data_IF_478022890275
#
_entry.id   IF_478022890275
#
_cell.length_a   1.000
_cell.length_b   1.000
_cell.length_c   1.000
_cell.angle_alpha   90.00
_cell.angle_beta   90.00
_cell.angle_gamma   90.00
#
_symmetry.space_group_name_H-M   'P 1'
#
loop_
_entity.id
_entity.type
_entity.pdbx_description
1 polymer ?
#
# COMPACT_ATOMS: atom_id res chain seq x y z
N UNK A 1 64.54 -23.04 -40.93
CA UNK A 1 63.70 -22.57 -39.98
C UNK A 1 63.54 -23.87 -38.66
N UNK A 2 63.75 -23.62 -37.56
CA UNK A 2 64.09 -24.53 -36.73
C UNK A 2 62.26 -25.08 -36.15
N UNK A 3 62.30 -25.99 -35.22
CA UNK A 3 61.29 -26.51 -34.76
C UNK A 3 60.94 -25.76 -33.44
N UNK A 4 62.01 -24.99 -32.80
CA UNK A 4 62.44 -24.10 -31.77
C UNK A 4 60.88 -22.44 -32.05
N UNK A 5 62.06 -22.45 -33.64
CA UNK A 5 61.53 -20.79 -33.79
C UNK A 5 60.09 -20.90 -34.56
N UNK A 6 59.29 -22.17 -35.21
CA UNK A 6 58.24 -22.54 -35.09
C UNK A 6 57.20 -22.37 -33.65
N UNK A 7 57.54 -22.80 -33.01
CA UNK A 7 57.13 -22.39 -31.27
C UNK A 7 57.49 -21.33 -30.63
N UNK A 8 58.11 -20.71 -30.88
CA UNK A 8 58.29 -19.05 -30.62
C UNK A 8 57.02 -18.06 -31.15
N UNK A 9 57.13 -18.37 -32.60
CA UNK A 9 55.72 -17.50 -33.43
C UNK A 9 54.96 -18.22 -33.28
N UNK A 10 54.23 -19.41 -32.80
CA UNK A 10 53.31 -19.63 -32.56
C UNK A 10 52.66 -19.19 -31.27
N UNK A 11 53.64 -19.52 -30.87
CA UNK A 11 53.44 -18.59 -28.72
C UNK A 11 52.84 -17.27 -29.06
N UNK A 12 53.92 -16.28 -30.03
CA UNK A 12 53.55 -14.83 -30.10
C UNK A 12 52.53 -14.68 -30.58
N UNK A 13 51.62 -15.49 -31.96
CA UNK A 13 50.75 -15.39 -32.48
C UNK A 13 49.28 -15.41 -31.44
N UNK A 14 49.31 -16.73 -30.66
CA UNK A 14 48.62 -16.76 -29.83
C UNK A 14 48.39 -15.79 -28.79
N UNK A 15 49.43 -15.03 -28.28
CA UNK A 15 49.22 -13.56 -27.37
C UNK A 15 48.87 -12.62 -28.14
N UNK A 16 48.94 -12.61 -29.21
CA UNK A 16 48.18 -11.54 -29.99
C UNK A 16 46.93 -11.70 -30.26
N UNK A 17 46.50 -13.15 -30.81
CA UNK A 17 44.94 -13.24 -30.45
C UNK A 17 43.88 -13.09 -29.36
N UNK A 18 44.66 -13.23 -27.72
CA UNK A 18 44.47 -13.57 -26.93
C UNK A 18 44.21 -11.67 -26.15
N UNK A 19 45.34 -10.80 -26.77
CA UNK A 19 45.34 -9.64 -26.46
C UNK A 19 44.47 -8.61 -27.16
N UNK A 20 44.23 -9.49 -28.54
CA UNK A 20 42.79 -8.61 -29.56
C UNK A 20 41.50 -9.23 -29.06
N UNK A 21 41.20 -10.15 -28.57
CA UNK A 21 39.75 -10.90 -27.79
C UNK A 21 40.00 -9.82 -26.57
N UNK A 22 40.70 -10.26 -25.97
CA UNK A 22 40.56 -9.18 -24.34
C UNK A 22 40.51 -7.72 -24.71
N UNK A 23 40.66 -6.97 -25.74
CA UNK A 23 41.00 -5.64 -25.91
C UNK A 23 39.10 -5.66 -26.93
N UNK A 24 38.43 -6.58 -27.73
CA UNK A 24 37.76 -6.26 -28.20
C UNK A 24 36.65 -6.75 -27.38
N UNK A 25 36.61 -7.46 -26.19
CA UNK A 25 35.28 -7.79 -25.09
C UNK A 25 35.60 -6.88 -23.86
N UNK A 26 36.66 -5.86 -23.66
CA UNK A 26 36.95 -4.98 -23.12
C UNK A 26 36.10 -3.81 -23.52
N UNK A 27 36.41 -3.38 -24.95
CA UNK A 27 35.84 -1.94 -25.81
C UNK A 27 34.44 -2.62 -25.59
N UNK A 28 34.03 -3.96 -25.94
CA UNK A 28 32.35 -4.37 -25.87
C UNK A 28 31.80 -3.88 -24.62
N UNK A 29 32.65 -4.13 -23.77
CA UNK A 29 32.10 -3.45 -21.95
C UNK A 29 32.05 -2.42 -22.09
N UNK A 30 32.63 -1.61 -22.49
CA UNK A 30 33.04 -0.11 -22.31
C UNK A 30 31.88 0.74 -22.82
N UNK A 31 31.38 0.20 -24.16
CA UNK A 31 30.71 0.97 -25.13
C UNK A 31 28.92 0.28 -24.79
N UNK A 32 28.96 -0.68 -24.23
CA UNK A 32 27.76 -1.07 -23.45
C UNK A 32 27.34 -0.53 -22.22
N UNK A 33 28.31 0.28 -21.61
CA UNK A 33 28.46 0.26 -20.11
C UNK A 33 28.35 1.99 -20.29
N UNK A 34 28.62 2.65 -21.45
CA UNK A 34 28.34 4.03 -21.82
C UNK A 34 26.85 3.78 -22.51
N UNK A 35 26.33 3.59 -23.63
CA UNK A 35 25.29 2.66 -23.74
C UNK A 35 24.10 3.11 -22.25
N UNK A 36 24.75 1.67 -21.42
CA UNK A 36 23.42 1.69 -20.11
C UNK A 36 23.45 3.41 -19.38
N UNK A 37 24.57 3.55 -19.17
CA UNK A 37 24.83 5.01 -18.37
C UNK A 37 23.85 6.20 -19.10
N UNK A 38 24.16 5.86 -20.41
CA UNK A 38 23.05 7.27 -21.11
C UNK A 38 21.58 6.96 -21.24
N UNK A 39 21.17 5.57 -20.52
CA UNK A 39 19.60 5.28 -21.02
C UNK A 39 19.01 5.51 -19.44
N UNK A 40 20.27 5.26 -18.47
CA UNK A 40 20.21 5.61 -16.87
C UNK A 40 19.77 7.45 -16.38
N UNK A 41 20.81 7.78 -17.53
CA UNK A 41 20.36 9.41 -16.87
C UNK A 41 19.46 9.99 -17.83
N UNK A 42 18.49 9.74 -18.44
CA UNK A 42 17.67 9.91 -19.34
C UNK A 42 16.43 9.22 -18.15
N UNK A 43 16.32 8.09 -17.76
CA UNK A 43 15.91 7.24 -16.95
C UNK A 43 15.48 8.00 -15.66
N UNK A 44 16.56 8.68 -14.92
CA UNK A 44 16.54 9.29 -13.78
C UNK A 44 16.15 10.50 -13.89
N UNK A 45 16.23 11.25 -14.96
CA UNK A 45 15.57 12.79 -15.35
C UNK A 45 14.61 12.60 -14.92
N UNK A 46 13.74 11.29 -15.85
CA UNK A 46 12.40 11.55 -16.04
C UNK A 46 11.30 10.83 -14.87
N UNK A 47 12.24 9.83 -14.05
CA UNK A 47 11.20 9.13 -12.82
C UNK A 47 11.76 9.73 -11.50
N UNK A 48 13.27 10.07 -11.21
CA UNK A 48 13.49 10.11 -9.90
C UNK A 48 12.63 11.26 -8.91
N UNK A 49 11.63 12.14 -9.15
CA UNK A 49 10.82 12.75 -8.58
C UNK A 49 9.74 11.69 -8.07
N UNK A 50 9.56 10.58 -8.72
CA UNK A 50 8.52 9.47 -8.47
C UNK A 50 9.57 8.73 -7.03
N UNK A 51 10.44 8.18 -7.28
CA UNK A 51 10.80 7.81 -6.61
C UNK A 51 13.08 7.85 -6.73
N UNK A 52 13.24 8.41 -5.96
CA UNK A 52 14.84 8.58 -6.19
C UNK A 52 15.94 7.26 -5.78
N UNK A 53 16.56 6.66 -6.88
CA UNK A 53 17.27 5.63 -6.87
C UNK A 53 18.53 5.79 -7.98
N UNK A 54 19.11 5.36 -7.20
CA UNK A 54 20.84 5.03 -8.23
C UNK A 54 20.59 3.94 -10.11
N UNK A 55 19.60 3.17 -10.01
CA UNK A 55 19.23 2.51 -11.05
C UNK A 55 17.89 2.49 -11.54
N UNK A 56 17.39 2.09 -12.52
CA UNK A 56 15.67 2.03 -13.12
C UNK A 56 16.49 1.13 -13.71
N UNK A 57 15.71 -0.52 -13.68
CA UNK A 57 15.26 -1.64 -14.58
C UNK A 57 14.15 -1.61 -15.18
N UNK A 58 14.06 -1.81 -16.22
CA UNK A 58 12.41 -1.67 -16.76
C UNK A 58 12.36 -3.35 -17.01
N UNK A 59 10.79 -3.59 -17.17
CA UNK A 59 10.03 -4.87 -16.72
C UNK A 59 9.62 -5.06 -17.71
N UNK A 60 10.00 -6.46 -18.51
CA UNK A 60 8.79 -6.67 -20.15
C UNK A 60 7.51 -7.04 -19.23
N UNK A 61 6.65 -6.81 -19.80
CA UNK A 61 5.35 -6.45 -20.04
C UNK A 61 4.58 -7.30 -20.77
N UNK A 62 5.85 -8.10 -21.90
CA UNK A 62 4.86 -9.00 -22.59
C UNK A 62 4.29 -10.45 -21.86
N UNK A 63 4.82 -10.17 -20.72
CA UNK A 63 4.56 -11.54 -20.01
C UNK A 63 3.17 -11.30 -18.69
N UNK A 64 2.89 -10.37 -19.31
CA UNK A 64 1.58 -9.55 -18.36
C UNK A 64 0.34 -9.35 -19.35
N UNK A 65 -0.36 -10.18 -20.18
CA UNK A 65 -1.16 -9.42 -21.18
C UNK A 65 -2.42 -9.02 -20.54
N UNK A 66 -2.80 -10.12 -19.35
CA UNK A 66 -4.00 -9.13 -18.59
C UNK A 66 -3.78 -7.97 -18.09
N UNK A 67 -3.03 -7.18 -18.15
CA UNK A 67 -3.08 -5.75 -17.82
C UNK A 67 -2.56 -4.94 -18.97
N UNK A 68 -3.25 -4.60 -20.07
CA UNK A 68 -2.69 -3.81 -21.06
C UNK A 68 -3.10 -2.07 -21.30
N UNK A 69 -3.59 -2.27 -20.27
CA UNK A 69 -3.36 -0.28 -19.43
C UNK A 69 -1.84 -0.03 -18.81
N UNK A 70 -1.24 -1.35 -18.21
CA UNK A 70 0.05 -0.70 -17.91
C UNK A 70 1.00 -0.72 -19.22
N UNK A 71 1.58 0.38 -19.11
CA UNK A 71 2.46 0.32 -20.49
C UNK A 71 3.53 0.65 -20.29
N UNK A 72 4.27 0.99 -18.27
CA UNK A 72 5.80 1.16 -18.52
C UNK A 72 5.62 0.57 -17.04
N UNK A 73 6.49 -0.55 -16.68
CA UNK A 73 6.76 -0.64 -15.27
C UNK A 73 9.14 -1.06 -15.19
N UNK A 74 9.02 -0.12 -14.22
CA UNK A 74 10.62 0.29 -13.59
C UNK A 74 10.25 -0.54 -11.72
N UNK A 75 11.68 -1.41 -11.71
CA UNK A 75 12.30 -1.43 -10.62
C UNK A 75 13.28 -0.76 -10.15
N UNK A 76 12.83 -0.21 -9.15
CA UNK A 76 14.18 1.16 -8.77
C UNK A 76 15.04 0.53 -7.57
N UNK A 77 16.07 0.50 -7.83
CA UNK A 77 17.31 0.13 -7.52
C UNK A 77 18.26 0.95 -6.23
N UNK A 78 18.50 0.98 -5.16
CA UNK A 78 19.74 1.55 -4.64
C UNK A 78 20.94 0.95 -5.11
N UNK A 79 22.62 1.98 -5.02
CA UNK A 79 23.54 1.37 -5.38
C UNK A 79 23.95 -0.02 -5.36
N UNK A 80 23.56 -0.48 -3.97
CA UNK A 80 23.76 -2.09 -3.99
C UNK A 80 22.73 -2.99 -4.39
N UNK A 81 22.26 -2.54 -5.16
CA UNK A 81 21.11 -3.15 -6.44
C UNK A 81 19.83 -3.67 -5.33
N UNK A 82 19.94 -3.46 -4.39
CA UNK A 82 18.58 -3.58 -3.45
C UNK A 82 17.67 -2.80 -4.13
N UNK A 83 16.11 -3.55 -4.36
CA UNK A 83 14.78 -3.03 -4.99
C UNK A 83 14.30 -2.01 -3.63
N UNK A 84 14.21 -0.80 -3.88
CA UNK A 84 13.36 0.39 -2.99
C UNK A 84 12.13 0.88 -2.96
N UNK A 85 11.92 0.13 -4.41
CA UNK A 85 10.17 0.70 -5.10
C UNK A 85 10.19 -0.09 -6.56
N UNK A 86 9.11 0.59 -6.70
CA UNK A 86 8.84 -0.02 -8.01
C UNK A 86 8.23 1.74 -8.82
N UNK A 87 8.16 1.69 -10.17
CA UNK A 87 7.61 3.25 -11.02
C UNK A 87 6.79 2.25 -12.24
N UNK A 88 5.56 2.51 -12.50
CA UNK A 88 4.78 2.34 -13.03
C UNK A 88 3.71 3.52 -13.68
N UNK A 89 3.63 3.32 -15.14
CA UNK A 89 2.48 4.53 -16.16
C UNK A 89 1.00 3.64 -16.26
N UNK A 90 0.34 3.79 -15.65
CA UNK A 90 -0.87 3.41 -16.44
C UNK A 90 -1.77 4.56 -17.08
N UNK A 91 -2.68 3.99 -18.43
CA UNK A 91 -3.34 4.71 -19.23
C UNK A 91 -4.43 3.96 -19.29
N UNK A 92 -5.21 5.00 -19.05
CA UNK A 92 -6.98 4.97 -19.24
C UNK A 92 -7.22 5.44 -20.05
N UNK A 93 -8.37 5.10 -20.77
CA UNK A 93 -9.09 5.59 -22.27
C UNK A 93 -10.65 5.73 -21.65
N UNK A 94 -11.12 6.81 -21.15
CA UNK A 94 -12.13 7.69 -21.05
C UNK A 94 -13.43 8.02 -22.78
N UNK A 95 -14.06 7.62 -23.20
CA UNK A 95 -14.36 8.15 -24.55
C UNK A 95 -13.97 8.40 -25.65
N UNK A 96 -12.63 7.85 -25.88
CA UNK A 96 -11.72 8.07 -26.54
C UNK A 96 -10.58 9.63 -26.33
N UNK A 97 -10.68 9.59 -25.23
CA UNK A 97 -9.76 10.72 -24.31
C UNK A 97 -8.86 9.52 -23.43
N UNK A 98 -7.33 9.98 -23.72
CA UNK A 98 -6.72 9.24 -22.93
C UNK A 98 -5.94 9.97 -22.15
N UNK A 99 -5.77 9.14 -21.07
CA UNK A 99 -5.19 9.87 -19.53
C UNK A 99 -4.07 8.65 -18.88
N UNK A 100 -2.66 9.68 -18.77
CA UNK A 100 -1.74 8.81 -18.79
C UNK A 100 -1.49 9.13 -17.24
N UNK A 101 -1.08 8.19 -16.19
CA UNK A 101 -0.65 8.42 -14.94
C UNK A 101 0.74 7.75 -14.49
N UNK A 102 2.01 8.33 -13.83
CA UNK A 102 2.30 7.78 -13.44
C UNK A 102 2.76 7.71 -12.31
N UNK A 103 3.18 7.01 -11.52
CA UNK A 103 2.87 6.23 -10.37
C UNK A 103 4.42 5.62 -9.29
N UNK A 104 4.82 6.05 -8.81
CA UNK A 104 5.68 5.43 -7.82
C UNK A 104 5.10 4.55 -6.57
N UNK A 105 6.02 3.51 -6.24
CA UNK A 105 5.53 2.98 -4.90
C UNK A 105 6.46 2.29 -4.49
N UNK A 106 6.41 2.24 -2.89
CA UNK A 106 7.01 1.24 -1.91
C UNK A 106 7.60 -0.14 -2.13
N UNK A 107 8.58 -0.28 -1.20
CA UNK A 107 9.29 -1.57 -2.09
C UNK A 107 8.21 -2.35 -1.78
N UNK A 108 7.23 -2.82 -0.67
CA UNK A 108 6.38 -3.97 -0.43
C UNK A 108 4.78 -3.75 -1.64
N UNK A 109 5.06 -2.23 -2.40
CA UNK A 109 3.92 -2.21 -3.51
C UNK A 109 2.58 -1.69 -2.75
N UNK A 110 2.49 -1.40 -1.67
CA UNK A 110 1.44 -1.23 -1.00
C UNK A 110 0.90 0.02 -0.62
N UNK A 111 2.17 1.08 -1.05
CA UNK A 111 2.04 2.58 -0.98
C UNK A 111 2.40 3.16 -1.93
N UNK A 112 1.80 4.10 -2.20
CA UNK A 112 1.75 5.44 -3.52
C UNK A 112 2.80 6.45 -2.37
N UNK A 113 4.05 6.19 -2.88
CA UNK A 113 4.76 7.36 -3.20
C UNK A 113 4.46 8.61 -3.57
N UNK A 114 3.88 8.85 -4.71
CA UNK A 114 3.85 9.84 -5.69
C UNK A 114 2.77 9.53 -7.08
N UNK A 115 2.37 10.40 -7.67
CA UNK A 115 1.66 10.28 -8.21
C UNK A 115 1.31 11.31 -9.07
N UNK A 116 1.37 11.29 -10.70
CA UNK A 116 1.38 12.40 -11.62
C UNK A 116 0.37 12.20 -12.63
N UNK A 117 0.02 13.01 -13.15
CA UNK A 117 -0.62 13.06 -14.67
C UNK A 117 0.63 13.30 -15.57
N UNK A 118 0.33 12.87 -16.53
CA UNK A 118 1.83 12.48 -18.31
C UNK A 118 1.12 12.73 -19.02
N UNK A 119 1.83 13.09 -20.13
CA UNK A 119 1.84 13.20 -21.09
C UNK A 119 1.26 11.82 -21.91
N UNK A 120 1.13 11.08 -23.34
CA UNK A 120 1.27 10.16 -23.43
C UNK A 120 2.51 9.92 -24.10
N UNK A 121 3.45 10.81 -24.02
CA UNK A 121 4.38 10.47 -24.65
C UNK A 121 5.67 10.28 -23.58
N UNK A 122 4.87 10.13 -22.23
CA UNK A 122 5.36 10.09 -21.43
C UNK A 122 6.59 11.21 -20.26
N UNK A 123 5.95 12.62 -20.63
CA UNK A 123 6.63 13.43 -19.70
C UNK A 123 5.49 14.02 -19.21
N UNK A 124 6.13 15.02 -18.38
CA UNK A 124 4.86 15.80 -17.53
C UNK A 124 4.42 17.19 -18.30
N UNK A 125 3.46 17.41 -17.92
CA UNK A 125 2.84 18.16 -18.67
C UNK A 125 3.59 19.59 -18.60
N UNK A 126 3.60 20.71 -19.43
CA UNK A 126 4.38 22.06 -19.07
C UNK A 126 3.29 23.00 -18.46
N UNK A 127 2.07 22.71 -17.98
CA UNK A 127 1.50 23.20 -17.02
C UNK A 127 0.12 22.66 -16.04
N UNK A 128 1.00 21.78 -15.19
CA UNK A 128 0.17 20.99 -14.72
C UNK A 128 -1.34 22.08 -13.69
N UNK A 129 -2.52 21.32 -14.10
CA UNK A 129 -3.98 21.52 -13.20
C UNK A 129 -3.74 21.44 -11.60
N UNK A 130 -3.66 22.47 -11.06
CA UNK A 130 -3.72 22.69 -9.81
C UNK A 130 -4.71 21.86 -9.02
N UNK A 131 -6.00 21.56 -9.33
CA UNK A 131 -7.12 20.79 -9.06
C UNK A 131 -6.44 18.75 -9.12
N UNK A 132 -5.49 19.17 -10.50
CA UNK A 132 -4.80 17.77 -10.29
C UNK A 132 -3.66 17.27 -9.23
N UNK A 133 -3.17 18.14 -8.95
CA UNK A 133 -2.34 17.99 -8.04
C UNK A 133 -2.89 17.99 -6.39
N UNK A 134 -3.92 18.64 -6.32
CA UNK A 134 -4.54 18.34 -5.00
C UNK A 134 -4.93 16.95 -5.00
N UNK A 135 -5.41 16.79 -5.69
CA UNK A 135 -6.11 14.95 -5.92
C UNK A 135 -4.56 14.09 -5.97
N UNK A 136 -4.10 14.57 -6.46
CA UNK A 136 -2.76 13.37 -6.03
C UNK A 136 -2.22 13.31 -4.94
N UNK A 137 -2.09 14.65 -4.54
CA UNK A 137 -1.75 15.16 -2.74
C UNK A 137 -2.30 13.97 -1.79
N UNK A 138 -4.17 13.82 -1.99
CA UNK A 138 -4.65 12.98 -1.08
C UNK A 138 -4.37 11.40 -1.51
N UNK A 139 -3.23 10.96 -2.67
CA UNK A 139 -2.85 10.05 -2.74
C UNK A 139 -1.16 9.77 -2.88
N UNK A 140 -1.07 10.55 -1.98
CA UNK A 140 0.53 10.48 -1.05
C UNK A 140 0.64 10.11 -0.34
N UNK A 141 1.46 8.78 0.09
CA UNK A 141 1.95 7.86 1.06
C UNK A 141 0.86 6.74 1.54
N UNK A 142 -0.47 6.48 1.02
CA UNK A 142 -1.52 6.35 1.02
C UNK A 142 -1.04 4.84 0.73
N UNK A 143 -2.12 3.92 1.33
CA UNK A 143 -1.88 2.37 0.88
C UNK A 143 -3.06 1.92 -0.01
N UNK A 144 -3.34 1.62 -1.47
CA UNK A 144 -3.84 1.15 -2.64
C UNK A 144 -4.30 -0.42 -1.89
N UNK A 145 -5.50 -0.75 -2.64
CA UNK A 145 -6.48 -0.42 -3.38
C UNK A 145 -7.13 0.84 -2.49
N UNK A 146 -7.64 2.02 -3.81
CA UNK A 146 -8.04 3.43 -3.05
C UNK A 146 -9.79 3.08 -3.90
N UNK A 147 -10.75 4.12 -3.14
CA UNK A 147 -11.90 4.46 -3.36
C UNK A 147 -12.05 5.55 -3.07
N UNK A 148 -13.34 6.23 -4.07
CA UNK A 148 -13.64 7.73 -3.55
C UNK A 148 -15.01 7.57 -2.49
N UNK A 149 -14.89 8.38 -1.54
CA UNK A 149 -15.26 8.59 -0.42
C UNK A 149 -17.02 8.18 -0.71
N UNK A 150 -17.04 9.08 -1.77
CA UNK A 150 -18.67 8.75 -2.71
C UNK A 150 -18.95 7.48 -2.99
N UNK A 151 -18.02 6.53 -3.35
CA UNK A 151 -18.76 5.43 -3.48
C UNK A 151 -18.66 4.00 -2.52
N UNK A 152 -18.27 4.84 -1.23
CA UNK A 152 -17.96 3.82 -0.11
C UNK A 152 -19.40 4.36 1.13
N UNK A 153 -20.69 3.72 0.57
CA UNK A 153 -21.69 3.99 1.73
C UNK A 153 -21.55 2.77 2.36
N UNK A 154 -21.57 3.53 3.82
CA UNK A 154 -22.32 2.76 4.82
C UNK A 154 -23.42 1.18 4.65
N UNK A 155 -23.58 1.39 3.61
CA UNK A 155 -24.82 0.37 3.06
C UNK A 155 -24.25 -0.63 2.22
N UNK A 156 -23.11 -0.63 2.00
CA UNK A 156 -22.23 -1.00 1.26
C UNK A 156 -20.97 -1.68 1.88
N UNK A 157 -20.64 -1.22 2.91
CA UNK A 157 -19.95 -1.62 4.09
C UNK A 157 -20.42 -2.66 5.01
N UNK A 158 -21.86 -2.61 4.90
CA UNK A 158 -23.01 -3.90 5.54
C UNK A 158 -23.29 -4.99 5.24
N UNK A 159 -23.06 -5.08 3.53
CA UNK A 159 -23.54 -6.11 3.04
C UNK A 159 -22.45 -6.76 2.42
N UNK A 160 -22.44 -7.82 3.35
CA UNK A 160 -21.43 -9.03 3.40
C UNK A 160 -21.71 -10.20 4.34
N UNK A 161 -21.76 -11.48 3.19
CA UNK A 161 -22.61 -12.90 3.95
C UNK A 161 -21.79 -12.94 5.55
N UNK A 162 -20.79 -12.36 6.10
CA UNK A 162 -19.64 -12.03 7.25
C UNK A 162 -20.60 -11.54 8.04
N UNK A 163 -21.16 -11.58 9.05
CA UNK A 163 -21.32 -10.98 10.46
C UNK A 163 -20.47 -9.99 10.69
N UNK A 164 -20.25 -8.57 10.91
CA UNK A 164 -19.54 -8.19 11.59
C UNK A 164 -19.52 -8.27 13.57
N UNK A 165 -18.23 -8.34 14.13
CA UNK A 165 -17.90 -8.32 15.56
C UNK A 165 -18.91 -7.20 15.87
N UNK A 166 -19.96 -7.20 17.14
CA UNK A 166 -20.60 -6.49 17.63
C UNK A 166 -19.36 -6.15 18.89
N UNK A 167 -20.10 -4.45 19.07
CA UNK A 167 -19.58 -3.67 19.78
C UNK A 167 -18.04 -2.84 19.27
N UNK A 168 -17.98 -2.93 17.95
CA UNK A 168 -16.36 -2.31 17.16
C UNK A 168 -16.88 -1.18 17.65
N UNK A 169 -15.83 0.01 17.68
CA UNK A 169 -15.71 1.02 17.77
C UNK A 169 -15.03 1.99 16.69
N UNK A 170 -15.64 2.92 15.73
CA UNK A 170 -15.20 3.02 15.02
C UNK A 170 -13.43 4.00 15.42
N UNK A 171 -12.63 4.07 14.12
CA UNK A 171 -11.45 4.21 14.79
C UNK A 171 -10.10 3.30 13.60
N UNK A 172 -9.04 3.81 14.39
CA UNK A 172 -7.51 3.32 14.12
C UNK A 172 -7.32 2.48 15.66
N UNK A 173 -6.77 1.00 15.49
CA UNK A 173 -6.22 0.23 16.54
C UNK A 173 -4.81 0.03 15.87
N UNK A 174 -4.03 -0.10 16.94
CA UNK A 174 -2.79 -0.41 17.29
C UNK A 174 -2.53 -1.41 18.04
N UNK A 175 -1.65 -2.43 17.32
CA UNK A 175 -1.14 -3.46 18.42
C UNK A 175 0.22 -3.89 18.18
N UNK A 176 1.18 -4.46 19.06
CA UNK A 176 2.29 -4.76 18.74
C UNK A 176 2.96 -5.79 19.58
N UNK A 177 3.55 -6.52 19.04
CA UNK A 177 4.48 -7.64 20.01
C UNK A 177 5.00 -6.89 21.03
N UNK A 178 5.51 -7.92 22.17
CA UNK A 178 6.22 -7.53 23.64
C UNK A 178 7.41 -7.45 23.05
N UNK A 179 8.08 -8.32 22.44
CA UNK A 179 9.50 -8.62 22.30
C UNK A 179 9.79 -8.91 20.60
N UNK A 180 10.75 -8.87 20.12
CA UNK A 180 11.65 -8.78 18.93
C UNK A 180 11.97 -10.30 19.03
N UNK A 181 11.16 -11.05 17.41
CA UNK A 181 11.47 -12.08 17.20
C UNK A 181 13.17 -12.56 17.36
N UNK A 182 13.38 -14.19 16.59
CA UNK A 182 14.78 -14.70 16.26
C UNK A 182 15.06 -13.97 15.51
N UNK A 183 14.56 -12.80 14.45
CA UNK A 183 14.99 -12.55 13.65
C UNK A 183 15.29 -11.09 13.37
N UNK A 184 14.93 -10.38 14.78
CA UNK A 184 15.49 -8.68 14.98
C UNK A 184 14.26 -8.21 14.80
N UNK A 185 12.92 -8.43 14.18
CA UNK A 185 11.63 -7.80 14.26
C UNK A 185 10.70 -8.18 15.27
N UNK A 186 9.98 -7.14 15.51
CA UNK A 186 9.12 -6.51 16.29
C UNK A 186 7.75 -6.32 15.28
N UNK A 187 6.83 -7.57 15.58
CA UNK A 187 5.30 -7.53 14.61
C UNK A 187 4.48 -6.59 15.28
N UNK A 188 3.98 -5.89 14.33
CA UNK A 188 2.85 -4.77 14.56
C UNK A 188 1.68 -4.96 13.93
N UNK A 189 -0.10 -4.81 14.05
CA UNK A 189 -1.10 -4.62 13.46
C UNK A 189 -1.36 -3.30 13.59
N UNK A 190 -2.35 -2.76 12.44
CA UNK A 190 -2.93 -1.48 12.83
C UNK A 190 -4.20 -1.97 11.93
N UNK A 191 -5.68 -2.07 12.56
CA UNK A 191 -6.41 -2.23 11.71
C UNK A 191 -7.89 -0.37 12.17
N UNK A 192 -8.55 -0.31 11.10
CA UNK A 192 -9.31 0.43 10.88
C UNK A 192 -10.85 -0.15 10.63
N UNK A 193 -11.66 0.58 11.67
CA UNK A 193 -13.27 0.28 11.99
C UNK A 193 -13.74 1.39 11.38
N UNK A 194 -14.66 1.22 10.54
CA UNK A 194 -16.02 1.90 10.41
C UNK A 194 -17.03 1.43 10.16
N UNK A 195 -18.12 2.41 10.58
CA UNK A 195 -19.38 0.99 10.51
C UNK A 195 -19.38 -0.06 11.63
N UNK A 196 -18.80 -0.04 12.47
CA UNK A 196 -18.60 -1.33 13.18
C UNK A 196 -18.24 -2.39 12.82
N UNK A 197 -17.72 -2.11 11.23
CA UNK A 197 -16.70 -3.21 10.22
C UNK A 197 -15.25 -2.81 10.70
N UNK A 198 -14.06 -3.95 10.51
CA UNK A 198 -13.19 -3.89 10.23
C UNK A 198 -12.89 -3.34 8.05
N UNK A 199 -12.37 -2.34 8.20
CA UNK A 199 -12.26 -1.89 6.63
C UNK A 199 -10.94 -2.07 6.23
N UNK A 200 -9.87 -1.95 7.37
CA UNK A 200 -8.59 -2.22 7.13
C UNK A 200 -7.62 -3.08 7.46
N UNK A 201 -6.88 -3.67 7.42
CA UNK A 201 -5.45 -4.32 8.29
C UNK A 201 -4.22 -4.14 7.67
N UNK A 202 -3.40 -3.87 8.63
CA UNK A 202 -1.99 -3.50 8.34
C UNK A 202 -1.20 -4.57 9.45
N UNK A 203 -0.18 -5.67 8.52
CA UNK A 203 0.68 -6.15 9.38
C UNK A 203 1.68 -5.84 8.96
N UNK A 204 3.02 -5.53 9.47
CA UNK A 204 4.04 -5.38 9.39
C UNK A 204 5.54 -5.60 10.79
N UNK A 205 6.08 -5.62 10.77
CA UNK A 205 7.38 -5.50 11.83
C UNK A 205 8.66 -4.90 11.64
N UNK A 206 8.83 -3.77 12.60
CA UNK A 206 10.05 -3.27 13.05
C UNK A 206 10.96 -3.90 13.19
N UNK A 207 12.48 -3.68 12.60
CA UNK A 207 13.42 -4.37 12.58
C UNK A 207 14.12 -3.48 14.31
N UNK A 208 15.06 -4.42 14.88
CA UNK A 208 15.71 -3.83 15.89
C UNK A 208 16.76 -2.83 15.94
N UNK A 209 17.10 -2.77 14.71
CA UNK A 209 18.34 -1.86 14.44
C UNK A 209 17.60 -1.11 13.61
N UNK A 210 17.97 0.17 13.79
CA UNK A 210 17.61 1.61 13.04
C UNK A 210 18.35 1.51 11.73
N UNK A 211 17.21 2.02 10.49
CA UNK A 211 17.84 2.22 9.12
C UNK A 211 17.25 0.67 8.59
N UNK A 212 17.24 -0.16 9.28
CA UNK A 212 16.73 -1.61 8.78
C UNK A 212 15.72 -1.94 7.93
N UNK A 213 15.66 -2.10 6.61
CA UNK A 213 14.11 -2.07 6.29
C UNK A 213 12.54 -2.99 7.05
N UNK A 214 11.67 -2.23 6.98
CA UNK A 214 9.98 -3.41 7.63
C UNK A 214 10.43 -4.59 6.60
N UNK A 215 9.65 -5.19 7.68
CA UNK A 215 9.71 -6.73 7.27
C UNK A 215 9.47 -7.16 5.92
N UNK A 216 8.26 -6.50 5.37
CA UNK A 216 7.68 -6.14 4.53
C UNK A 216 8.44 -5.88 3.25
N UNK A 217 9.34 -5.00 3.11
CA UNK A 217 9.68 -4.65 2.41
C UNK A 217 11.12 -5.33 2.02
N UNK A 218 11.74 -5.88 3.58
CA UNK A 218 12.98 -6.85 3.68
C UNK A 218 12.76 -8.12 3.02
N UNK A 219 11.34 -8.63 3.05
CA UNK A 219 10.80 -9.83 2.19
C UNK A 219 11.12 -9.86 0.57
N UNK A 220 10.15 -8.39 0.03
CA UNK A 220 10.52 -7.87 -1.33
C UNK A 220 12.17 -8.35 -1.77
N UNK A 221 12.64 -7.44 -1.09
CA UNK A 221 13.76 -7.17 -1.53
C UNK A 221 14.98 -8.56 -1.43
N UNK A 222 14.55 -9.88 -0.85
CA UNK A 222 15.02 -10.90 -0.59
C UNK A 222 16.09 -11.08 0.50
N UNK A 223 16.61 -9.81 1.60
CA UNK A 223 16.85 -9.66 2.44
C UNK A 223 16.15 -10.94 4.08
N UNK A 224 14.93 -10.47 3.28
CA UNK A 224 14.18 -11.42 4.46
C UNK A 224 13.84 -12.82 3.70
N UNK A 225 13.46 -13.81 4.18
CA UNK A 225 13.06 -15.20 4.13
C UNK A 225 12.40 -15.79 5.00
N UNK A 226 11.39 -16.65 4.64
CA UNK A 226 10.56 -17.69 5.53
C UNK A 226 11.67 -19.16 5.54
N UNK A 227 12.38 -19.16 4.57
CA UNK A 227 13.13 -20.57 3.86
C UNK A 227 12.89 -20.81 2.44
N UNK A 228 13.70 -21.77 2.28
CA UNK A 228 13.83 -22.42 0.58
C UNK A 228 11.93 -22.97 0.32
N UNK A 229 11.84 -22.58 -0.86
CA UNK A 229 10.25 -22.87 -1.48
C UNK A 229 9.09 -22.64 -1.26
N UNK A 230 9.28 -21.82 -0.32
CA UNK A 230 8.09 -21.03 0.29
C UNK A 230 7.79 -19.50 -0.21
N UNK A 231 6.36 -19.26 -0.40
CA UNK A 231 5.98 -17.87 -0.87
C UNK A 231 6.67 -16.82 -0.01
N UNK A 232 6.92 -15.52 -0.26
CA UNK A 232 7.79 -14.27 0.48
C UNK A 232 6.48 -14.12 1.76
N UNK A 233 7.19 -13.26 2.75
CA UNK A 233 6.53 -13.32 3.85
C UNK A 233 5.46 -12.15 3.43
N UNK A 234 5.73 -11.47 2.65
CA UNK A 234 5.05 -9.93 2.30
C UNK A 234 3.53 -10.62 1.59
N UNK A 235 3.62 -11.77 0.63
CA UNK A 235 2.34 -12.24 -0.13
C UNK A 235 1.86 -12.74 0.81
N UNK A 236 1.88 -13.66 1.57
CA UNK A 236 1.41 -14.57 2.49
C UNK A 236 0.92 -13.82 3.66
N UNK A 237 1.17 -12.53 4.28
CA UNK A 237 0.95 -11.76 5.21
C UNK A 237 -0.44 -10.95 4.15
N UNK A 238 -0.26 -10.12 3.30
CA UNK A 238 -1.26 -9.80 2.35
C UNK A 238 -2.38 -10.80 2.39
N UNK A 239 -2.19 -11.96 1.86
CA UNK A 239 -3.74 -13.42 1.76
C UNK A 239 -3.94 -13.44 2.64
N UNK A 240 -3.43 -13.40 4.36
CA UNK A 240 -4.13 -14.10 5.29
C UNK A 240 -5.34 -12.59 6.06
N UNK A 241 -4.55 -11.30 5.68
CA UNK A 241 -5.02 -9.59 5.74
C UNK A 241 -6.28 -9.65 4.88
N UNK A 242 -6.49 -9.71 3.68
CA UNK A 242 -7.48 -9.65 3.12
C UNK A 242 -8.38 -10.95 3.20
N UNK A 243 -8.14 -12.14 3.61
CA UNK A 243 -9.11 -13.01 4.63
C UNK A 243 -9.83 -12.69 5.53
N UNK A 244 -8.78 -12.02 6.20
CA UNK A 244 -10.01 -11.11 8.05
C UNK A 244 -10.55 -10.11 7.49
N UNK A 245 -10.10 -9.43 6.06
CA UNK A 245 -11.09 -8.62 6.13
C UNK A 245 -12.50 -8.64 5.04
N UNK A 246 -12.39 -9.97 5.06
CA UNK A 246 -13.77 -11.10 3.90
C UNK A 246 -14.77 -11.41 5.36
N UNK A 247 -13.89 -12.40 6.21
CA UNK A 247 -14.13 -13.04 7.07
C UNK A 247 -14.86 -12.19 8.65
N UNK A 248 -14.10 -10.79 8.85
CA UNK A 248 -14.88 -9.61 9.73
C UNK A 248 -14.77 -10.66 10.86
N UNK A 249 -13.72 -11.92 11.21
CA UNK A 249 -13.55 -12.31 12.58
C UNK A 249 -12.22 -13.06 12.41
N UNK A 250 -11.38 -13.13 13.49
CA UNK A 250 -9.89 -13.81 13.51
C UNK A 250 -10.36 -15.13 13.71
N UNK A 251 -11.32 -15.67 14.76
CA UNK A 251 -11.62 -16.98 14.87
C UNK A 251 -11.80 -17.56 13.51
N UNK A 252 -12.55 -16.95 12.86
CA UNK A 252 -12.86 -17.53 11.14
C UNK A 252 -11.56 -17.88 10.47
N UNK A 253 -10.46 -17.26 10.47
CA UNK A 253 -9.10 -17.52 9.91
C UNK A 253 -8.87 -18.94 10.60
N UNK A 254 -9.48 -19.98 11.41
CA UNK A 254 -8.98 -21.62 11.91
C UNK A 254 -7.40 -21.39 11.71
N UNK A 255 -7.15 -20.82 12.72
CA UNK A 255 -5.51 -21.17 12.84
C UNK A 255 -5.75 -22.28 13.40
N UNK A 256 -5.04 -23.46 13.01
CA UNK A 256 -4.28 -24.76 13.60
C UNK A 256 -3.27 -24.43 14.77
N UNK A 257 -2.90 -25.01 15.75
CA UNK A 257 -2.01 -25.30 16.87
C UNK A 257 -0.85 -24.68 15.97
N UNK A 258 -0.66 -25.68 14.79
CA UNK A 258 1.22 -25.41 14.43
C UNK A 258 1.29 -23.83 13.80
N UNK A 259 0.39 -23.21 14.02
CA UNK A 259 0.22 -21.43 13.26
C UNK A 259 -0.41 -21.38 11.60
N UNK A 260 -0.98 -22.52 10.94
CA UNK A 260 -0.98 -22.35 10.02
C UNK A 260 -2.68 -22.31 10.15
N UNK A 261 -3.29 -21.93 8.90
CA UNK A 261 -4.60 -22.22 8.55
C UNK A 261 -4.85 -22.68 6.97
N UNK A 262 -5.77 -23.65 7.19
CA UNK A 262 -6.67 -24.38 5.87
C UNK A 262 -7.16 -23.06 4.87
N UNK A 263 -8.15 -22.21 5.48
CA UNK A 263 -8.73 -21.28 5.02
C UNK A 263 -8.06 -20.38 4.02
N UNK A 264 -6.74 -19.98 3.61
CA UNK A 264 -6.01 -19.40 2.74
C UNK A 264 -5.06 -20.15 2.63
N UNK A 265 -5.26 -20.99 1.31
CA UNK A 265 -4.11 -21.89 1.00
C UNK A 265 -2.68 -21.71 0.65
N UNK A 266 -2.31 -20.16 0.49
CA UNK A 266 -1.61 -19.62 0.21
C UNK A 266 -0.34 -18.89 1.79
N UNK A 267 -0.96 -19.71 2.85
CA UNK A 267 -0.58 -19.11 3.92
C UNK A 267 0.04 -20.30 4.49
N UNK A 268 1.36 -19.96 4.34
CA UNK A 268 2.20 -21.77 4.98
C UNK A 268 3.12 -20.83 6.36
N UNK A 269 3.29 -20.10 6.66
CA UNK A 269 3.92 -19.14 7.39
C UNK A 269 2.77 -19.25 8.49
N UNK A 270 3.73 -19.54 10.16
CA UNK A 270 2.87 -18.91 11.63
C UNK A 270 1.93 -17.72 11.62
N UNK A 271 0.93 -17.94 11.76
CA UNK A 271 0.40 -16.72 11.78
C UNK A 271 -0.70 -16.51 13.50
N UNK A 272 0.12 -17.00 14.01
CA UNK A 272 -0.52 -17.16 15.50
C UNK A 272 -0.09 -15.32 15.91
N UNK A 273 1.32 -14.94 16.05
CA UNK A 273 1.62 -13.25 15.99
C UNK A 273 0.69 -12.04 15.61
N UNK A 274 0.03 -13.04 14.08
CA UNK A 274 -0.94 -11.73 13.54
C UNK A 274 -2.22 -11.90 14.21
N UNK A 275 -2.80 -12.83 14.46
CA UNK A 275 -4.42 -13.13 15.61
C UNK A 275 -4.17 -12.55 16.70
N UNK A 276 -3.00 -12.69 17.07
CA UNK A 276 -3.03 -12.41 18.55
C UNK A 276 -2.78 -10.65 18.71
N UNK A 277 -2.45 -10.43 17.85
CA UNK A 277 -2.04 -8.63 17.40
C UNK A 277 -3.64 -8.20 17.03
N UNK A 278 -4.62 -8.84 16.29
CA UNK A 278 -5.28 -8.36 15.49
C UNK A 278 -6.24 -8.51 16.73
N UNK A 279 -6.43 -9.53 17.84
CA UNK A 279 -7.44 -9.71 18.59
C UNK A 279 -7.36 -8.65 19.99
N UNK A 280 -6.10 -8.05 19.79
CA UNK A 280 -5.64 -6.96 20.67
C UNK A 280 -6.05 -5.77 20.03
N UNK A 281 -6.24 -5.53 18.94
CA UNK A 281 -6.59 -4.38 18.33
C UNK A 281 -8.04 -4.15 18.08
N UNK A 282 -8.83 -5.60 17.92
CA UNK A 282 -10.25 -6.01 18.36
C UNK A 282 -10.82 -5.56 20.14
N UNK A 283 -9.91 -5.76 20.45
CA UNK A 283 -10.38 -5.30 22.40
C UNK A 283 -9.92 -3.81 22.52
N UNK A 284 -8.76 -3.49 21.58
CA UNK A 284 -8.84 -1.71 21.82
C UNK A 284 -9.78 -0.47 21.27
N UNK A 285 -10.66 -1.59 19.72
CA UNK A 285 -11.75 -0.65 19.63
C UNK A 285 -12.98 -1.00 20.23
N UNK A 286 -13.03 -2.06 20.94
CA UNK A 286 -14.55 -2.32 22.09
C UNK A 286 -13.88 -1.01 23.07
N UNK A 287 -12.88 -1.00 23.67
CA UNK A 287 -12.59 -0.11 24.39
C UNK A 287 -11.96 1.47 24.33
N UNK A 288 -12.21 1.88 22.83
CA UNK A 288 -11.90 2.65 22.32
C UNK A 288 -10.26 3.84 22.65
N UNK A 289 -9.40 2.59 22.62
CA UNK A 289 -8.18 2.68 23.16
C UNK A 289 -7.32 2.87 21.17
N UNK A 290 -7.30 4.16 21.43
CA UNK A 290 -6.40 4.64 20.28
C UNK A 290 -5.07 4.69 20.32
N UNK A 291 -4.31 4.13 20.04
CA UNK A 291 -2.29 4.23 20.08
C UNK A 291 -2.07 5.18 19.04
N UNK A 292 -1.52 6.70 19.53
CA UNK A 292 -0.66 7.54 19.07
C UNK A 292 -0.17 6.98 17.51
N UNK A 293 -0.29 7.47 16.16
CA UNK A 293 0.12 6.83 14.89
C UNK A 293 1.63 7.24 15.52
N UNK A 294 2.52 6.11 14.80
CA UNK A 294 4.04 6.66 15.03
C UNK A 294 3.86 7.63 14.28
N UNK A 295 5.27 9.03 14.64
CA UNK A 295 5.49 9.90 13.89
C UNK A 295 5.95 9.47 13.16
N UNK A 296 6.27 9.55 12.10
CA UNK A 296 7.34 9.54 10.19
C UNK A 296 8.27 11.05 11.42
N UNK A 297 9.19 10.32 11.74
CA UNK A 297 10.44 11.56 12.02
C UNK A 297 10.51 12.78 11.12
N UNK A 298 10.32 13.95 11.84
CA UNK A 298 10.52 15.27 11.62
C UNK A 298 11.73 15.63 10.49
N UNK A 299 11.77 16.35 9.59
CA UNK A 299 12.89 16.71 9.12
C UNK A 299 13.99 17.33 10.18
N UNK A 300 15.15 16.73 9.96
CA UNK A 300 16.30 17.72 11.02
C UNK A 300 16.08 18.90 10.78
N UNK A 301 15.39 20.12 11.31
CA UNK A 301 15.74 21.56 11.43
C UNK A 301 17.50 21.57 11.81
N UNK A 302 18.14 22.01 10.71
CA UNK A 302 19.62 22.28 10.66
C UNK A 302 19.38 23.74 11.29
N UNK A 303 19.45 23.94 12.77
CA UNK A 303 19.63 25.01 12.98
C UNK A 303 20.82 25.70 12.42
N UNK A 304 21.06 26.88 11.42
CA UNK A 304 21.56 27.33 11.21
C UNK A 304 21.99 28.67 12.08
N UNK A 305 23.40 28.01 12.53
CA UNK A 305 23.98 29.06 13.85
C UNK A 305 24.33 30.27 12.37
N UNK A 306 23.41 31.68 13.08
CA UNK A 306 23.45 33.04 12.17
C UNK A 306 24.32 33.73 13.47
N UNK A 307 25.68 33.77 12.95
CA UNK A 307 26.80 34.49 13.69
C UNK A 307 26.79 36.17 13.99
N UNK A 308 26.50 36.72 15.31
CA UNK A 308 27.02 37.69 15.90
C UNK A 308 26.72 39.24 15.08
N UNK A 309 26.06 40.09 14.56
CA UNK A 309 26.31 41.20 14.72
C UNK A 309 25.98 41.75 15.66
N UNK A 310 26.74 42.58 16.82
CA UNK A 310 26.15 43.78 17.61
C UNK A 310 25.46 45.37 16.97
N UNK A 311 24.73 45.65 17.43
CA UNK A 311 24.13 46.75 17.86
C UNK A 311 23.24 46.97 18.91
N UNK A 312 24.21 47.47 20.19
CA UNK A 312 22.90 48.45 21.08
C UNK A 312 23.17 49.69 20.93
N UNK A 313 21.28 50.23 21.25
CA UNK A 313 20.83 51.42 21.82
C UNK A 313 19.50 51.14 22.29
N UNK A 314 18.88 51.51 23.23
CA UNK A 314 17.46 51.97 23.40
C UNK A 314 16.78 51.31 24.69
N UNK A 315 16.98 51.99 25.76
CA UNK A 315 16.60 52.01 27.20
C UNK A 315 14.71 52.48 27.04
N UNK A 316 14.23 51.49 28.05
CA UNK A 316 13.00 52.01 28.40
C UNK A 316 11.86 50.98 29.17
N UNK A 317 12.30 50.92 30.74
CA UNK A 317 11.81 49.88 31.99
C UNK A 317 10.27 50.96 31.54
N UNK A 318 8.86 49.88 32.32
CA UNK A 318 8.09 50.31 33.29
C UNK A 318 7.28 49.17 33.93
N UNK A 319 6.83 48.79 34.75
CA UNK A 319 6.79 47.88 35.45
C UNK A 319 5.60 47.40 35.76
N UNK A 320 4.36 46.18 36.00
CA UNK A 320 3.52 45.88 36.58
C UNK A 320 2.10 45.86 36.34
N UNK A 321 1.55 44.89 37.41
CA UNK A 321 -0.21 44.35 37.50
C UNK A 321 -1.27 44.34 36.57
N UNK A 322 -2.16 43.88 37.08
CA UNK A 322 -2.52 42.66 37.78
C UNK A 322 -4.46 42.18 37.62
N UNK A 323 -4.59 41.01 37.99
CA UNK A 323 -6.04 40.92 38.13
C UNK A 323 -6.64 40.66 36.46
N UNK A 324 -7.14 39.17 36.42
CA UNK A 324 -8.68 38.49 37.24
C UNK A 324 -9.62 38.89 36.70
N UNK A 325 -9.97 37.67 36.44
CA UNK A 325 -11.19 37.54 36.22
C UNK A 325 -12.06 36.29 35.56
N UNK A 326 -12.43 35.11 36.88
CA UNK A 326 -13.11 33.89 37.23
C UNK A 326 -14.46 33.85 36.38
N UNK A 327 -14.84 32.93 36.13
CA UNK A 327 -15.96 32.51 35.88
C UNK A 327 -16.59 31.49 35.86
N UNK A 328 -17.74 31.29 36.58
CA UNK A 328 -17.76 29.71 37.19
C UNK A 328 -19.45 29.59 36.94
N UNK A 329 -20.00 28.62 36.25
CA UNK A 329 -21.57 28.54 35.97
C UNK A 329 -21.55 26.72 35.86
N UNK A 330 -22.05 25.92 37.56
CA UNK A 330 -23.24 25.40 37.87
C UNK A 330 -23.91 24.30 36.55
N UNK A 331 -24.05 23.14 37.43
CA UNK A 331 -24.67 22.01 36.61
C UNK A 331 -26.49 22.17 37.16
N UNK A 332 -27.34 21.85 36.49
CA UNK A 332 -28.64 21.42 36.56
C UNK A 332 -28.93 19.77 36.14
N UNK A 333 -29.79 19.26 36.72
CA UNK A 333 -30.46 18.12 36.08
C UNK A 333 -31.13 18.11 35.15
N UNK A 334 -31.69 16.75 34.55
CA UNK A 334 -33.15 16.05 34.35
C UNK A 334 -32.86 15.38 32.64
N UNK A 335 -33.46 14.05 32.48
CA UNK A 335 -34.62 13.57 33.09
C UNK A 335 -34.35 12.00 32.55
N UNK A 336 -34.76 10.64 33.39
CA UNK A 336 -34.65 9.66 32.98
C UNK A 336 -35.75 8.95 32.53
N UNK A 337 -36.40 8.71 31.14
CA UNK A 337 -37.26 8.21 30.18
C UNK A 337 -36.64 6.70 30.14
N UNK A 338 -37.46 5.64 31.14
CA UNK A 338 -38.02 4.25 30.95
C UNK A 338 -38.86 4.36 29.78
N UNK A 339 -38.71 3.00 29.20
CA UNK A 339 -39.88 2.65 28.43
C UNK A 339 -39.83 0.63 28.63
N UNK A 340 -40.88 0.39 29.04
CA UNK A 340 -41.59 -0.91 29.24
C UNK A 340 -41.94 -1.41 27.65
N UNK A 341 -41.66 -2.55 27.58
CA UNK A 341 -41.75 -3.88 26.43
C UNK A 341 -43.35 -3.86 25.66
N UNK A 342 -43.72 -3.73 24.65
CA UNK A 342 -44.91 -4.55 24.23
C UNK A 342 -44.49 -5.68 23.14
N UNK A 343 -45.76 -6.46 23.54
CA UNK A 343 -45.37 -8.08 23.02
C UNK A 343 -45.34 -8.52 21.76
N UNK A 344 -44.55 -9.73 21.89
CA UNK A 344 -44.57 -10.86 21.17
C UNK A 344 -45.84 -11.66 20.53
N UNK A 345 -46.21 -11.75 19.30
CA UNK A 345 -46.56 -12.38 18.23
C UNK A 345 -46.58 -13.20 18.05
N UNK A 346 -46.17 -14.41 18.54
CA UNK A 346 -45.77 -16.02 18.21
C UNK A 346 -46.81 -16.44 17.18
N UNK A 347 -46.51 -16.78 15.76
CA UNK A 347 -47.06 -17.80 15.10
C UNK A 347 -46.88 -19.06 15.32
N UNK A 348 -48.33 -19.95 15.96
CA UNK A 348 -48.05 -21.38 16.14
C UNK A 348 -47.51 -22.11 14.44
N UNK A 349 -47.23 -23.18 14.79
CA UNK A 349 -47.02 -23.88 13.32
C UNK A 349 -47.99 -24.95 13.01
N UNK A 350 -48.07 -25.22 11.34
CA UNK A 350 -48.90 -25.91 10.97
C UNK A 350 -47.77 -27.03 10.06
N UNK A 351 -48.15 -28.25 10.37
CA UNK A 351 -47.37 -29.60 9.49
C UNK A 351 -47.69 -29.41 8.18
N UNK A 352 -46.19 -29.60 7.29
CA UNK A 352 -46.10 -30.83 6.25
C UNK A 352 -46.06 -30.22 5.09
N UNK A 353 -45.05 -31.06 4.53
CA UNK A 353 -44.73 -30.89 2.98
C UNK A 353 -44.17 -30.16 2.05
N UNK A 354 -42.81 -30.97 1.51
CA UNK A 354 -42.48 -30.89 0.30
C UNK A 354 -41.81 -29.84 -0.02
N UNK A 355 -39.90 -29.86 -0.39
CA UNK A 355 -39.35 -29.52 -1.28
C UNK A 355 -39.55 -29.39 -2.48
N UNK A 356 -40.11 -28.22 -3.39
CA UNK A 356 -40.21 -27.93 -4.64
C UNK A 356 -39.53 -26.99 -5.14
N UNK A 357 -38.29 -26.61 -6.12
CA UNK A 357 -37.43 -25.64 -5.95
C UNK A 357 -38.54 -25.07 -7.57
N UNK A 358 -38.33 -23.89 -7.43
CA UNK A 358 -38.38 -22.82 -8.88
C UNK A 358 -37.48 -21.54 -8.72
N UNK A 359 -36.39 -21.49 -9.53
CA UNK A 359 -35.83 -20.65 -10.51
C UNK A 359 -36.71 -20.09 -11.13
N UNK A 360 -37.24 -18.81 -10.97
CA UNK A 360 -37.40 -17.36 -11.97
C UNK A 360 -37.77 -16.02 -11.20
N UNK A 361 -36.58 -15.44 -11.38
CA UNK A 361 -36.60 -14.23 -11.19
C UNK A 361 -36.85 -13.30 -12.03
N UNK A 362 -37.88 -12.87 -12.08
CA UNK A 362 -38.42 -11.74 -12.89
C UNK A 362 -37.90 -10.20 -12.74
N UNK A 363 -36.69 -9.84 -13.54
CA UNK A 363 -36.41 -8.65 -13.04
C UNK A 363 -37.78 -7.75 -14.00
N UNK A 364 -38.28 -6.75 -12.70
CA UNK A 364 -39.12 -5.96 -12.77
C UNK A 364 -37.79 -4.59 -13.68
N UNK A 365 -38.50 -4.14 -14.52
CA UNK A 365 -38.07 -3.26 -15.39
C UNK A 365 -38.13 -1.51 -14.62
N UNK A 366 -37.68 -1.32 -13.58
CA UNK A 366 -37.63 -0.08 -13.41
C UNK A 366 -36.57 0.63 -12.30
N UNK A 367 -35.87 -0.40 -11.57
CA UNK A 367 -35.00 0.23 -10.93
C UNK A 367 -33.84 0.00 -11.34
N UNK A 368 -32.72 1.44 -11.50
CA UNK A 368 -31.45 0.93 -11.87
C UNK A 368 -30.38 -0.06 -11.24
N UNK A 369 -29.69 -0.63 -11.51
CA UNK A 369 -29.64 -1.85 -11.30
C UNK A 369 -27.97 -2.04 -10.34
N UNK A 370 -27.86 -3.09 -9.06
CA UNK A 370 -26.83 -3.19 -8.15
C UNK A 370 -25.50 -2.13 -7.66
N UNK A 371 -26.50 -1.99 -5.98
CA UNK A 371 -25.45 -1.34 -5.75
C UNK A 371 -24.12 -2.53 -5.82
N UNK A 372 -22.69 -2.26 -5.74
CA UNK A 372 -22.01 -2.68 -6.24
C UNK A 372 -21.18 -3.38 -5.07
N UNK A 373 -21.16 -5.26 -5.31
CA UNK A 373 -20.34 -5.56 -4.22
C UNK A 373 -18.82 -5.55 -4.72
N UNK A 374 -18.54 -4.80 -5.65
CA UNK A 374 -17.06 -4.68 -5.77
C UNK A 374 -16.84 -3.20 -7.08
N UNK A 375 -15.35 -2.19 -6.31
CA UNK A 375 -15.15 -1.05 -6.73
C UNK A 375 -13.65 -1.60 -8.46
N UNK A 376 -14.24 -0.93 -8.86
CA UNK A 376 -13.40 -1.63 -9.98
C UNK A 376 -13.13 -2.98 -10.34
N UNK A 377 -13.96 -3.77 -10.02
CA UNK A 377 -13.72 -5.08 -9.82
C UNK A 377 -12.93 -5.78 -8.91
N UNK A 378 -12.56 -5.13 -7.78
CA UNK A 378 -11.96 -5.28 -6.58
C UNK A 378 -13.01 -5.34 -5.62
N UNK A 379 -13.57 -6.06 -4.77
CA UNK A 379 -14.02 -6.49 -3.73
C UNK A 379 -13.98 -5.45 -2.68
N UNK A 380 -15.33 -4.92 -2.10
CA UNK A 380 -15.36 -3.55 -1.10
C UNK A 380 -14.15 -3.81 0.05
N UNK A 381 -14.28 -5.23 0.33
CA UNK A 381 -13.17 -5.40 1.28
C UNK A 381 -11.67 -5.43 0.90
N UNK A 382 -11.53 -5.52 -0.19
CA UNK A 382 -9.71 -5.18 -0.56
C UNK A 382 -9.73 -3.61 -0.45
N UNK A 383 -10.67 -2.30 -0.29
CA UNK A 383 -9.82 -0.90 -0.58
C UNK A 383 -9.77 -0.83 0.60
N UNK A 384 -8.51 0.11 0.85
CA UNK A 384 -7.51 0.21 1.76
C UNK A 384 -7.32 1.49 2.18
N UNK A 385 -8.18 2.78 1.30
CA UNK A 385 -8.04 4.00 1.51
C UNK A 385 -9.16 4.79 0.84
N UNK A 386 -9.88 5.68 1.95
CA UNK A 386 -11.08 6.56 1.09
C UNK A 386 -10.21 8.00 0.71
N UNK A 387 -10.74 8.30 -0.55
CA UNK A 387 -10.08 9.93 -0.70
C UNK A 387 -11.45 10.57 -1.14
N UNK A 388 -10.83 12.00 -1.31
CA UNK A 388 -12.07 12.81 -1.06
C UNK A 388 -12.96 12.92 -2.94
N UNK A 389 -11.86 13.18 -3.50
CA UNK A 389 -11.59 13.22 -4.65
C UNK A 389 -11.85 15.17 -5.28
N UNK A 390 -12.05 14.65 -6.73
CA UNK A 390 -12.38 16.71 -6.78
C UNK A 390 -13.97 16.93 -7.17
N UNK A 391 -14.74 17.75 -6.41
CA UNK A 391 -16.16 17.97 -5.92
C UNK A 391 -16.38 18.36 -7.79
N UNK A 392 -15.62 19.08 -8.61
CA UNK A 392 -15.68 19.82 -9.56
C UNK A 392 -15.04 19.55 -10.48
N UNK A 393 -14.20 18.48 -10.36
CA UNK A 393 -13.90 17.29 -11.68
C UNK A 393 -13.93 15.51 -11.34
N UNK A 394 -15.56 15.42 -10.86
CA UNK A 394 -15.76 13.73 -10.59
C UNK A 394 -15.19 12.79 -11.25
N UNK A 395 -14.74 13.20 -13.14
CA UNK A 395 -14.81 12.12 -13.67
C UNK A 395 -13.24 11.86 -14.05
N UNK A 396 -12.38 13.44 -13.20
CA UNK A 396 -10.72 12.78 -13.38
C UNK A 396 -10.36 12.03 -12.30
N UNK A 397 -11.33 12.48 -10.79
CA UNK A 397 -11.29 11.39 -9.84
C UNK A 397 -11.74 9.88 -9.79
N UNK A 398 -12.09 9.67 -10.90
CA UNK A 398 -12.70 8.04 -11.29
C UNK A 398 -12.12 7.41 -11.56
N UNK A 399 -11.07 8.28 -12.63
CA UNK A 399 -9.87 7.70 -13.64
C UNK A 399 -8.53 7.71 -12.95
N UNK A 400 -8.53 8.33 -11.96
CA UNK A 400 -6.90 8.45 -11.28
C UNK A 400 -7.36 7.47 -10.56
N UNK A 401 -8.16 6.92 -9.49
CA UNK A 401 -8.62 6.16 -8.78
C UNK A 401 -8.91 5.00 -9.51
N UNK A 402 -9.45 4.90 -10.64
CA UNK A 402 -9.19 3.69 -11.49
C UNK A 402 -7.49 3.16 -11.63
N UNK A 403 -6.89 4.25 -12.23
CA UNK A 403 -5.48 4.16 -12.68
C UNK A 403 -4.89 3.57 -11.31
N UNK A 404 -4.99 4.21 -10.36
CA UNK A 404 -4.51 3.20 -8.84
C UNK A 404 -4.74 1.64 -8.68
N UNK A 405 -5.97 1.67 -8.89
CA UNK A 405 -6.62 0.12 -8.86
C UNK A 405 -6.27 -0.80 -9.62
N UNK A 406 -5.84 -0.24 -11.25
CA UNK A 406 -5.47 -0.94 -12.32
C UNK A 406 -3.69 -1.41 -12.08
N UNK A 407 -3.10 -0.53 -11.36
CA UNK A 407 -1.56 -0.41 -10.59
C UNK A 407 -1.74 -1.83 -9.84
N UNK A 408 -2.86 -1.46 -8.55
CA UNK A 408 -2.52 -2.62 -7.89
C UNK A 408 -3.19 -3.68 -8.16
N UNK A 409 -3.88 -3.97 -9.22
CA UNK A 409 -4.36 -5.18 -10.12
C UNK A 409 -2.70 -5.74 -10.47
N UNK A 410 -2.20 -5.27 -10.99
CA UNK A 410 -0.55 -5.44 -11.96
C UNK A 410 0.25 -6.10 -10.67
N UNK A 411 0.52 -5.06 -9.46
CA UNK A 411 1.42 -5.64 -8.54
C UNK A 411 0.83 -7.17 -7.96
N UNK A 412 -0.30 -7.18 -7.49
CA UNK A 412 -0.64 -8.40 -7.28
C UNK A 412 -0.61 -9.53 -8.10
N UNK A 413 -0.45 -9.81 -9.38
CA UNK A 413 -0.12 -11.04 -10.45
C UNK A 413 1.49 -10.48 -10.28
N UNK A 414 2.33 -9.00 -10.41
CA UNK A 414 3.43 -9.44 -10.41
C UNK A 414 4.39 -10.08 -9.12
N UNK A 415 4.03 -9.77 -7.68
CA UNK A 415 4.38 -9.61 -6.81
C UNK A 415 4.12 -11.11 -6.17
N UNK A 416 2.82 -11.67 -6.78
CA UNK A 416 1.89 -13.30 -6.49
C UNK A 416 1.10 -13.16 -4.92
N UNK A 417 0.49 -12.08 -4.71
CA UNK A 417 -0.15 -11.61 -3.71
C UNK A 417 -1.78 -12.74 -4.12
N UNK A 418 -1.72 -14.10 -3.03
CA UNK A 418 -2.89 -14.75 -3.40
C UNK A 418 -3.01 -15.47 -4.25
N UNK A 419 -2.20 -16.10 -4.83
CA UNK A 419 -2.03 -17.35 -6.20
C UNK A 419 -2.53 -18.22 -6.16
#
# INVERSE_FOLDING_TARGET
MTLADLRSYALRAVIFILASLFLLLSVGRVVRSEKDREQQAVLSERLAGFLSAARYDPVDLSTFSNHPDVTAFYLAKSESGKIIGFIMDVRMNDAGTIFCFRMGFSPDGEKITRIRMIDEDGTEPSEPDPNILVLCDQLKDVRIPVALSSQMSIDVLTQNEYPSIPGLIDGVFYAEAEDYDRNGYKDFVEIRVSSGRIISVAWDAIHRDEGEPMRSEASVSGAFSLGDNQPIWAAQAHSIRNKLLEVQDPVRLAIKSDGTTEIVPDVKMDVHMFYDLVVLCIENSKRNITKPLIPTPAPVETEETETLHSSTAGMGASEETDSSSDDTYQTEPEETVLYEPTPSMTPTPTPGGAVIGYEDGVVDSGHNPVLSDSIDGLPVSEIRTQIEGLPDQPQISILMVRSVNTAYKFLREYMKWGT
#
